data_IF_235200096735
#
_entry.id   IF_235200096735
#
_cell.length_a   1.000
_cell.length_b   1.000
_cell.length_c   1.000
_cell.angle_alpha   90.00
_cell.angle_beta   90.00
_cell.angle_gamma   90.00
#
_symmetry.space_group_name_H-M   'P 1'
#
loop_
_entity.id
_entity.type
_entity.pdbx_description
1 polymer ?
#
# COMPACT_ATOMS: atom_id res chain seq x y z
N UNK A 1 -36.36 22.95 28.35
CA UNK A 1 -35.50 24.10 28.52
C UNK A 1 -34.29 23.54 29.53
N UNK A 2 -33.48 23.66 28.56
CA UNK A 2 -32.08 23.16 29.24
C UNK A 2 -30.85 24.33 28.81
N UNK A 3 -30.12 24.78 30.16
CA UNK A 3 -29.05 25.67 30.11
C UNK A 3 -27.83 25.16 29.67
N UNK A 4 -27.00 25.75 29.36
CA UNK A 4 -25.45 25.13 28.96
C UNK A 4 -25.01 25.54 30.09
N UNK A 5 -24.17 25.12 30.26
CA UNK A 5 -22.95 25.02 31.61
C UNK A 5 -21.40 24.76 30.45
N UNK A 6 -20.78 25.84 31.37
CA UNK A 6 -19.88 26.70 30.70
C UNK A 6 -18.02 26.26 30.91
N UNK A 7 -17.52 26.66 30.02
CA UNK A 7 -15.91 26.40 30.03
C UNK A 7 -15.15 26.90 31.00
N UNK A 8 -14.28 26.14 31.09
CA UNK A 8 -12.93 27.20 31.85
C UNK A 8 -12.36 27.57 30.70
N UNK A 9 -11.63 28.84 31.50
CA UNK A 9 -10.47 29.48 31.04
C UNK A 9 -8.96 28.75 31.29
N UNK A 10 -7.87 29.29 30.71
CA UNK A 10 -6.60 28.89 31.38
C UNK A 10 -5.77 29.67 31.84
N UNK A 11 -5.04 28.56 32.74
CA UNK A 11 -4.28 29.41 33.97
C UNK A 11 -3.00 29.75 33.53
N UNK A 12 -2.27 30.96 33.38
CA UNK A 12 -1.30 31.87 34.26
C UNK A 12 0.38 30.82 34.29
N UNK A 13 0.98 31.09 33.71
CA UNK A 13 2.92 31.03 34.14
C UNK A 13 3.28 32.04 34.89
N UNK A 14 4.16 32.23 35.51
CA UNK A 14 5.03 33.09 35.94
C UNK A 14 6.82 32.51 35.41
N UNK A 15 7.38 33.31 35.53
CA UNK A 15 8.65 32.79 34.60
C UNK A 15 10.32 33.74 35.25
N UNK A 16 11.32 32.92 35.10
CA UNK A 16 12.25 33.55 35.38
C UNK A 16 13.33 32.66 34.68
N UNK A 17 14.71 33.61 33.62
CA UNK A 17 14.76 34.66 33.81
C UNK A 17 16.35 34.69 32.77
N UNK A 18 16.82 35.41 32.81
CA UNK A 18 18.21 36.06 31.27
C UNK A 18 19.09 35.58 31.94
N UNK A 19 20.62 35.60 31.27
CA UNK A 19 21.22 36.35 30.72
C UNK A 19 22.43 35.98 29.81
N UNK A 20 22.67 36.49 28.68
CA UNK A 20 24.06 36.42 27.95
C UNK A 20 25.26 35.02 27.42
N UNK A 21 25.83 34.70 26.65
CA UNK A 21 26.29 36.23 25.50
C UNK A 21 27.52 35.57 24.81
N UNK A 22 27.68 35.91 23.92
CA UNK A 22 29.21 35.90 22.46
C UNK A 22 28.83 34.76 21.56
N UNK A 23 28.81 35.03 20.54
CA UNK A 23 29.85 35.90 19.66
C UNK A 23 31.47 34.56 19.72
N UNK A 24 32.31 34.20 18.91
CA UNK A 24 32.54 34.43 17.57
C UNK A 24 33.24 33.54 16.70
N UNK A 25 32.91 33.72 15.41
CA UNK A 25 33.82 32.79 14.30
C UNK A 25 34.29 31.21 14.08
N UNK A 26 34.59 30.95 13.08
CA UNK A 26 34.91 31.71 11.75
C UNK A 26 35.44 30.49 10.72
N UNK A 27 35.70 31.10 9.22
CA UNK A 27 36.61 30.46 8.66
C UNK A 27 36.30 28.83 8.01
N UNK A 28 37.02 28.50 6.72
CA UNK A 28 36.57 27.98 5.80
C UNK A 28 38.13 27.01 4.78
N UNK A 29 38.23 26.13 4.45
CA UNK A 29 39.31 25.55 3.76
C UNK A 29 39.53 24.25 3.81
N UNK A 30 40.05 23.24 3.84
CA UNK A 30 40.68 23.10 2.29
C UNK A 30 40.29 21.69 1.59
N UNK A 31 40.48 21.75 0.37
CA UNK A 31 40.80 20.05 -0.27
C UNK A 31 40.41 18.83 -0.07
N UNK A 32 40.61 17.84 -0.53
CA UNK A 32 40.54 17.60 -2.68
C UNK A 32 40.66 15.79 -2.48
N UNK A 33 40.18 15.22 -3.42
CA UNK A 33 40.68 15.11 -4.81
C UNK A 33 39.20 14.41 -5.63
N UNK A 34 40.23 14.46 -7.52
CA UNK A 34 39.34 13.94 -8.22
C UNK A 34 39.74 12.05 -7.88
N UNK A 35 38.67 11.29 -8.47
CA UNK A 35 38.87 9.93 -9.60
C UNK A 35 37.62 9.82 -10.71
N UNK A 36 37.97 9.80 -12.00
CA UNK A 36 37.15 9.37 -12.83
C UNK A 36 37.91 8.03 -13.01
N UNK A 37 36.77 7.26 -13.42
CA UNK A 37 37.40 5.92 -14.47
C UNK A 37 36.54 6.07 -15.24
N UNK A 38 36.93 5.96 -16.49
CA UNK A 38 36.40 5.81 -18.09
C UNK A 38 36.42 4.43 -17.96
N UNK A 39 35.63 3.22 -18.71
CA UNK A 39 35.77 2.66 -20.04
C UNK A 39 35.41 2.98 -21.09
N UNK A 40 36.35 2.28 -21.92
CA UNK A 40 36.05 2.68 -23.61
C UNK A 40 35.55 1.37 -24.21
N UNK A 41 34.85 1.72 -25.46
CA UNK A 41 34.55 0.61 -25.89
C UNK A 41 35.33 -0.54 -26.35
N UNK A 42 34.72 -1.84 -26.49
CA UNK A 42 35.91 -3.26 -27.63
C UNK A 42 34.80 -3.62 -28.02
N UNK A 43 34.46 -3.50 -29.56
CA UNK A 43 33.53 -4.28 -30.12
C UNK A 43 34.04 -5.28 -30.83
N UNK A 44 34.31 -6.68 -31.23
CA UNK A 44 34.22 -7.08 -32.61
C UNK A 44 32.95 -8.52 -32.93
N UNK A 45 32.80 -8.49 -34.23
CA UNK A 45 31.60 -9.25 -34.65
C UNK A 45 32.52 -10.04 -35.50
N UNK A 46 32.13 -11.46 -36.14
CA UNK A 46 32.69 -11.74 -37.64
C UNK A 46 31.38 -12.27 -38.20
N UNK A 47 31.08 -12.55 -39.20
CA UNK A 47 30.71 -13.23 -40.26
C UNK A 47 29.80 -14.60 -40.42
N UNK A 48 28.19 -14.25 -41.37
CA UNK A 48 27.05 -15.48 -41.52
C UNK A 48 28.01 -15.77 -42.79
N UNK A 49 27.96 -17.10 -42.55
CA UNK A 49 28.78 -18.11 -44.16
C UNK A 49 27.34 -18.65 -45.10
N UNK A 50 27.30 -18.76 -45.65
CA UNK A 50 26.74 -19.59 -46.74
C UNK A 50 25.56 -20.76 -46.74
N UNK A 51 24.51 -21.03 -47.16
CA UNK A 51 23.70 -21.89 -47.35
C UNK A 51 24.40 -22.86 -48.30
N UNK A 52 24.19 -24.33 -48.24
CA UNK A 52 24.53 -25.57 -48.87
C UNK A 52 23.75 -26.52 -48.93
N UNK A 53 22.80 -26.09 -50.34
CA UNK A 53 21.56 -27.57 -49.70
C UNK A 53 22.24 -28.34 -50.84
N UNK A 54 22.64 -29.60 -49.81
CA UNK A 54 22.70 -31.16 -50.23
C UNK A 54 21.22 -31.67 -49.87
N UNK A 55 21.06 -32.24 -51.33
CA UNK A 55 19.69 -33.44 -51.61
C UNK A 55 20.13 -34.58 -50.95
N UNK A 56 19.52 -35.06 -49.86
CA UNK A 56 19.75 -36.73 -49.39
C UNK A 56 18.52 -36.99 -49.72
N UNK A 57 18.39 -38.77 -50.21
CA UNK A 57 17.33 -39.52 -50.42
C UNK A 57 15.96 -39.83 -48.88
N UNK A 58 15.00 -40.45 -49.95
CA UNK A 58 13.91 -40.02 -48.67
C UNK A 58 13.79 -41.64 -48.63
N UNK A 59 14.85 -42.28 -47.18
CA UNK A 59 14.33 -43.59 -46.78
C UNK A 59 13.21 -43.72 -45.71
N UNK A 60 12.52 -44.90 -45.43
CA UNK A 60 11.15 -44.89 -44.52
C UNK A 60 11.70 -45.64 -43.50
N UNK A 61 11.21 -44.67 -42.50
CA UNK A 61 11.33 -45.23 -41.01
C UNK A 61 10.13 -45.77 -40.57
N UNK A 62 10.52 -46.83 -39.44
CA UNK A 62 8.99 -47.59 -39.48
C UNK A 62 8.53 -46.96 -37.69
N UNK A 63 7.07 -47.36 -37.76
CA UNK A 63 6.29 -46.92 -36.32
C UNK A 63 6.81 -46.67 -35.62
N UNK A 64 6.94 -45.92 -34.70
CA UNK A 64 6.82 -46.00 -33.03
C UNK A 64 5.48 -45.65 -33.14
N UNK A 65 4.80 -46.60 -32.08
CA UNK A 65 3.87 -46.63 -31.34
C UNK A 65 3.54 -45.16 -30.31
N UNK A 66 2.62 -44.64 -30.98
CA UNK A 66 2.33 -43.26 -29.79
C UNK A 66 2.29 -43.46 -28.13
N UNK A 67 3.04 -43.99 -27.15
CA UNK A 67 3.00 -43.69 -26.07
C UNK A 67 1.99 -43.13 -25.50
N UNK A 68 0.64 -43.03 -25.09
CA UNK A 68 -0.22 -42.19 -24.19
C UNK A 68 0.24 -41.80 -23.32
N UNK A 69 0.80 -40.47 -23.37
CA UNK A 69 1.06 -39.55 -22.10
C UNK A 69 -0.27 -39.74 -20.82
N UNK A 70 0.36 -39.83 -19.65
CA UNK A 70 -0.69 -39.83 -18.86
C UNK A 70 -1.44 -38.35 -18.55
N UNK A 71 -2.47 -38.60 -19.25
CA UNK A 71 -3.29 -37.41 -18.40
C UNK A 71 -3.03 -36.84 -17.33
N UNK A 72 -2.19 -36.44 -16.54
CA UNK A 72 -2.07 -35.91 -14.88
C UNK A 72 -3.44 -34.58 -14.59
N UNK A 73 -4.53 -35.37 -15.10
CA UNK A 73 -5.74 -34.11 -14.74
C UNK A 73 -5.87 -33.67 -12.76
N UNK A 74 -4.73 -33.09 -13.01
CA UNK A 74 -4.28 -32.29 -11.78
C UNK A 74 -5.93 -31.89 -11.10
N UNK A 75 -6.33 -32.43 -9.99
CA UNK A 75 -7.39 -31.60 -9.32
C UNK A 75 -7.79 -30.17 -9.43
N UNK A 76 -8.93 -29.80 -9.27
CA UNK A 76 -8.59 -28.08 -9.19
C UNK A 76 -8.46 -28.17 -7.61
N UNK A 77 -7.85 -27.06 -7.39
CA UNK A 77 -7.25 -26.65 -6.00
C UNK A 77 -8.79 -26.47 -5.35
N UNK A 78 -9.10 -26.33 -4.06
CA UNK A 78 -10.25 -26.17 -3.66
C UNK A 78 -10.65 -24.61 -3.20
N UNK A 79 -12.00 -24.17 -2.90
CA UNK A 79 -11.71 -22.86 -2.38
C UNK A 79 -11.15 -22.75 -1.05
N UNK A 80 -11.05 -21.39 -0.60
CA UNK A 80 -10.27 -21.30 1.07
C UNK A 80 -11.56 -21.23 1.69
N UNK A 81 -11.48 -21.77 2.79
CA UNK A 81 -12.79 -21.41 3.65
C UNK A 81 -13.11 -20.16 3.73
N UNK A 82 -14.07 -19.91 4.09
CA UNK A 82 -14.53 -18.48 4.90
C UNK A 82 -13.87 -17.54 5.75
N UNK A 83 -13.75 -18.58 6.65
CA UNK A 83 -13.04 -18.13 8.01
C UNK A 83 -11.21 -19.33 7.77
N UNK A 84 -10.39 -18.31 7.83
CA UNK A 84 -8.82 -18.96 7.83
C UNK A 84 -8.18 -19.30 9.35
N UNK A 85 -8.16 -20.88 8.72
CA UNK A 85 -7.94 -21.30 10.04
C UNK A 85 -6.61 -21.03 10.75
N UNK A 86 -5.57 -20.32 10.30
CA UNK A 86 -4.36 -19.64 10.44
C UNK A 86 -4.13 -18.48 11.44
N UNK A 87 -5.31 -17.74 11.63
CA UNK A 87 -5.63 -16.53 12.22
C UNK A 87 -5.44 -16.72 13.67
N UNK A 88 -4.44 -15.85 13.79
CA UNK A 88 -3.87 -16.10 15.19
C UNK A 88 -4.86 -15.14 16.21
N UNK A 89 -5.42 -14.28 15.89
CA UNK A 89 -6.59 -13.15 16.92
C UNK A 89 -5.91 -12.11 17.22
N UNK A 90 -5.40 -11.70 18.97
CA UNK A 90 -4.97 -10.52 19.37
C UNK A 90 -2.98 -9.90 19.01
N UNK A 91 -2.49 -9.39 18.54
CA UNK A 91 -1.40 -9.51 18.15
C UNK A 91 -1.08 -7.89 18.87
N UNK A 92 0.87 -8.19 19.40
CA UNK A 92 0.92 -7.10 19.94
C UNK A 92 1.54 -5.82 19.06
N UNK A 93 1.05 -4.70 18.46
CA UNK A 93 1.89 -3.70 17.63
C UNK A 93 2.75 -2.84 18.61
N UNK A 94 4.31 -2.26 18.19
CA UNK A 94 4.84 -1.85 18.52
C UNK A 94 5.68 -1.05 17.58
N UNK A 95 6.33 0.53 17.73
CA UNK A 95 7.12 1.49 16.76
C UNK A 95 8.53 1.86 17.51
N UNK A 96 9.17 1.00 18.29
CA UNK A 96 10.05 1.28 18.79
C UNK A 96 11.34 0.67 18.07
N UNK A 97 11.34 -0.26 17.19
CA UNK A 97 12.48 -1.01 16.71
C UNK A 97 12.16 -0.52 14.99
N UNK A 98 13.71 -0.73 14.41
CA UNK A 98 13.85 -0.41 13.22
C UNK A 98 13.28 -1.43 12.12
N UNK A 99 12.89 -1.06 11.33
CA UNK A 99 12.27 -2.13 9.99
C UNK A 99 13.14 -2.13 9.06
N UNK A 100 13.66 -3.40 8.70
CA UNK A 100 14.56 -3.47 7.17
C UNK A 100 13.80 -4.32 6.31
N UNK A 101 13.40 -3.83 5.16
CA UNK A 101 12.55 -4.59 4.26
C UNK A 101 13.16 -5.59 2.97
N UNK A 102 14.38 -5.88 3.43
CA UNK A 102 15.05 -6.82 2.73
C UNK A 102 15.00 -8.20 3.87
N UNK A 103 14.85 -8.24 5.06
CA UNK A 103 14.46 -8.99 6.02
C UNK A 103 13.36 -9.34 5.86
N UNK A 104 12.36 -8.57 5.81
CA UNK A 104 11.13 -8.62 5.39
C UNK A 104 10.48 -9.34 4.60
N UNK A 105 11.28 -8.85 3.20
CA UNK A 105 11.03 -9.56 2.37
C UNK A 105 11.63 -11.67 2.44
N UNK A 106 12.63 -11.49 2.92
CA UNK A 106 13.38 -13.21 4.02
C UNK A 106 12.28 -13.66 4.24
N UNK A 107 11.50 -12.65 5.49
CA UNK A 107 10.88 -13.32 6.37
C UNK A 107 9.15 -13.66 5.63
N UNK A 108 9.14 -13.34 4.26
CA UNK A 108 7.88 -13.72 3.77
C UNK A 108 8.10 -13.96 2.15
N UNK A 109 8.94 -15.01 2.38
CA UNK A 109 9.59 -15.90 0.74
C UNK A 109 7.97 -15.96 -0.44
N UNK A 110 6.84 -15.98 0.04
CA UNK A 110 5.57 -15.85 -0.70
C UNK A 110 5.11 -15.15 -1.69
N UNK A 111 5.59 -13.61 -0.55
CA UNK A 111 4.94 -12.66 -1.32
C UNK A 111 6.16 -12.72 -2.68
N UNK A 112 5.31 -12.32 -3.80
CA UNK A 112 6.09 -12.43 -5.28
C UNK A 112 6.10 -10.48 -5.25
N UNK A 113 6.90 -10.38 -6.18
CA UNK A 113 7.43 -9.22 -6.61
C UNK A 113 6.04 -8.08 -7.42
N UNK A 114 6.15 -7.29 -6.74
CA UNK A 114 5.31 -5.86 -6.58
C UNK A 114 4.39 -6.52 -5.26
N UNK A 115 4.50 -7.03 -4.35
CA UNK A 115 3.85 -7.32 -3.47
C UNK A 115 2.36 -8.78 -2.97
N UNK A 116 2.94 -8.81 -4.61
CA UNK A 116 1.77 -10.03 -4.28
C UNK A 116 1.94 -11.31 -3.81
N UNK A 117 0.42 -11.71 -3.36
CA UNK A 117 0.70 -13.22 -3.11
C UNK A 117 -0.47 -13.61 -3.07
N UNK A 118 -0.80 -15.04 -3.42
CA UNK A 118 -2.31 -15.98 -3.66
C UNK A 118 -1.90 -17.10 -2.71
N UNK A 119 -2.55 -17.96 -1.90
CA UNK A 119 -2.76 -19.14 -1.15
C UNK A 119 -2.15 -20.21 -1.89
N UNK A 120 -1.46 -20.98 -1.69
CA UNK A 120 -0.82 -22.52 -2.35
C UNK A 120 -1.52 -23.71 -2.38
N UNK A 121 -2.72 -23.80 -1.14
CA UNK A 121 -3.57 -25.17 -1.50
C UNK A 121 -5.03 -25.05 -1.18
N UNK A 122 -5.23 -23.66 -1.89
CA UNK A 122 -6.87 -23.34 -1.58
C UNK A 122 -6.66 -22.18 -3.19
N UNK A 123 -7.92 -21.90 -3.63
CA UNK A 123 -8.63 -20.78 -4.73
C UNK A 123 -9.05 -19.57 -3.32
N UNK A 124 -8.69 -18.58 -3.45
CA UNK A 124 -9.07 -17.32 -2.38
C UNK A 124 -10.05 -16.82 -3.53
N UNK A 125 -11.52 -16.64 -3.24
CA UNK A 125 -12.68 -16.03 -3.39
C UNK A 125 -12.13 -14.46 -3.37
N UNK A 126 -11.65 -13.86 -2.46
CA UNK A 126 -11.11 -12.45 -2.02
C UNK A 126 -9.76 -11.89 -3.04
N UNK A 127 -10.27 -11.34 -3.92
CA UNK A 127 -9.03 -10.67 -5.09
C UNK A 127 -9.27 -9.61 -4.75
N UNK A 128 -8.12 -8.97 -3.86
CA UNK A 128 -7.73 -7.61 -3.02
C UNK A 128 -6.95 -6.53 -3.85
N UNK A 129 -7.16 -5.65 -4.27
CA UNK A 129 -6.11 -4.84 -4.49
C UNK A 129 -6.04 -3.71 -2.88
N UNK A 130 -5.00 -3.22 -2.35
CA UNK A 130 -4.89 -2.29 -1.42
C UNK A 130 -3.48 -1.72 -1.24
N UNK A 131 -4.69 -0.61 -1.64
CA UNK A 131 -4.73 0.93 -2.19
C UNK A 131 -4.13 1.92 -0.54
N UNK A 132 -2.74 2.35 -0.86
CA UNK A 132 -2.08 3.36 0.16
C UNK A 132 -2.36 4.52 -0.42
N UNK A 133 -2.92 6.02 0.24
CA UNK A 133 -2.43 6.81 -0.40
C UNK A 133 -0.72 7.45 -0.04
N UNK A 134 0.00 8.13 -0.80
CA UNK A 134 1.30 8.52 0.19
C UNK A 134 2.06 9.28 -0.43
N UNK A 135 3.30 9.99 0.67
CA UNK A 135 3.97 11.38 0.20
C UNK A 135 4.92 10.99 1.40
N UNK A 136 6.34 10.93 0.98
CA UNK A 136 7.11 11.15 2.25
C UNK A 136 7.31 10.54 3.53
N UNK A 137 6.42 8.95 3.40
CA UNK A 137 6.23 8.24 5.06
C UNK A 137 6.79 7.05 4.72
N UNK A 138 7.95 7.28 4.51
CA UNK A 138 8.95 5.79 4.00
C UNK A 138 8.64 4.87 5.41
N UNK A 139 9.33 5.45 6.23
CA UNK A 139 9.58 4.51 7.64
C UNK A 139 8.18 3.97 8.74
N UNK A 140 6.83 4.94 8.10
CA UNK A 140 5.65 4.43 8.31
C UNK A 140 5.00 3.06 7.15
N UNK A 141 5.76 3.13 5.74
CA UNK A 141 5.43 2.15 5.43
C UNK A 141 5.92 0.92 5.55
N UNK A 142 7.22 1.17 6.10
CA UNK A 142 7.76 -0.12 6.60
C UNK A 142 7.45 -0.72 7.79
N UNK A 143 6.83 -0.32 8.36
CA UNK A 143 6.00 -0.83 9.42
C UNK A 143 4.71 -1.30 9.34
N UNK A 144 4.55 -0.58 8.19
CA UNK A 144 3.13 -1.12 7.48
C UNK A 144 2.88 -2.75 7.14
N UNK A 145 4.54 -2.72 5.79
CA UNK A 145 4.82 -3.65 5.18
C UNK A 145 4.98 -5.05 5.84
N UNK A 146 5.81 -4.60 7.34
CA UNK A 146 6.14 -5.78 8.35
C UNK A 146 4.89 -6.44 9.07
N UNK A 147 4.19 -5.28 9.39
CA UNK A 147 2.69 -5.90 10.34
C UNK A 147 1.79 -6.58 9.29
N UNK A 148 1.71 -6.25 8.18
CA UNK A 148 0.68 -6.56 7.56
C UNK A 148 0.67 -7.93 6.32
N UNK A 149 1.94 -7.78 5.65
CA UNK A 149 2.31 -8.96 4.83
C UNK A 149 1.94 -10.38 5.70
N UNK A 150 2.24 -10.39 7.01
CA UNK A 150 1.77 -12.15 7.80
C UNK A 150 0.74 -11.67 7.87
N UNK A 151 -0.28 -10.64 8.29
CA UNK A 151 -1.66 -11.08 8.58
C UNK A 151 -2.66 -11.49 6.90
N UNK A 152 -2.36 -11.08 5.78
CA UNK A 152 -2.72 -10.83 4.59
C UNK A 152 -2.85 -12.41 4.29
N UNK A 153 -1.49 -12.49 4.24
CA UNK A 153 -1.37 -14.25 4.18
C UNK A 153 -2.15 -15.06 5.15
N UNK A 154 -2.38 -14.75 6.14
CA UNK A 154 -3.10 -15.84 7.24
C UNK A 154 -4.77 -15.67 7.19
N UNK A 155 -5.05 -14.33 6.64
CA UNK A 155 -6.30 -14.54 5.94
C UNK A 155 -6.59 -14.96 4.30
N UNK A 156 -5.41 -16.24 3.81
CA UNK A 156 -6.01 -16.41 2.51
C UNK A 156 -6.14 -15.97 1.59
N UNK A 157 -5.73 -14.26 1.32
CA UNK A 157 -5.95 -13.65 0.18
C UNK A 157 -5.53 -13.62 -0.83
N UNK A 158 -5.76 -13.41 -2.14
CA UNK A 158 -5.08 -12.99 -3.28
C UNK A 158 -5.03 -11.55 -3.34
N UNK A 159 -3.85 -11.16 -3.01
CA UNK A 159 -3.66 -9.55 -2.95
C UNK A 159 -2.60 -9.18 -3.70
N UNK A 160 -2.70 -7.78 -3.93
CA UNK A 160 -1.81 -6.82 -4.03
C UNK A 160 -1.47 -5.32 -3.28
N UNK A 161 -0.19 -5.09 -3.29
CA UNK A 161 0.25 -3.98 -2.48
C UNK A 161 0.21 -2.71 -2.93
N UNK A 162 -0.38 -1.41 -3.17
CA UNK A 162 -0.18 -0.54 -4.50
C UNK A 162 -0.14 0.84 -3.27
N UNK A 163 0.93 1.41 -3.42
CA UNK A 163 1.40 2.58 -3.10
C UNK A 163 1.09 4.03 -4.20
N UNK A 164 0.36 4.38 -3.78
CA UNK A 164 0.19 5.48 -4.74
C UNK A 164 0.75 6.75 -4.20
N UNK A 165 2.14 6.90 -4.70
CA UNK A 165 2.96 8.22 -4.09
C UNK A 165 2.34 9.45 -4.87
N UNK A 166 2.35 10.64 -4.13
CA UNK A 166 1.58 11.83 -5.10
C UNK A 166 3.34 12.55 -5.51
N UNK A 167 3.54 12.85 -6.81
CA UNK A 167 4.94 13.73 -6.98
C UNK A 167 4.54 15.40 -6.61
N UNK A 168 5.60 15.64 -6.27
CA UNK A 168 5.79 17.15 -5.99
C UNK A 168 5.11 17.66 -4.33
N UNK A 169 5.04 19.10 -4.60
CA UNK A 169 5.02 19.71 -2.50
C UNK A 169 3.61 20.42 -2.81
N UNK A 170 3.07 20.25 -3.97
CA UNK A 170 0.94 20.54 -3.32
C UNK A 170 0.32 20.42 -2.96
N UNK A 171 -0.97 20.42 -2.54
CA UNK A 171 -1.38 19.77 -1.45
C UNK A 171 -1.94 18.24 -1.66
N UNK A 172 -2.22 17.53 -0.94
CA UNK A 172 -2.02 15.96 -0.65
C UNK A 172 -3.46 15.71 -0.66
N UNK A 173 -4.13 15.26 -1.68
CA UNK A 173 -4.73 14.77 -2.01
C UNK A 173 -5.07 13.33 -2.15
N UNK A 174 -5.95 12.98 -0.82
CA UNK A 174 -5.72 11.56 -0.71
C UNK A 174 -7.12 10.97 -1.10
N UNK A 175 -8.26 11.53 -1.23
CA UNK A 175 -9.34 10.62 -2.40
C UNK A 175 -9.02 10.85 -3.48
N UNK A 176 -8.25 11.28 -4.31
CA UNK A 176 -7.88 11.33 -5.62
C UNK A 176 -6.96 10.10 -6.43
N UNK A 177 -5.66 9.81 -5.26
CA UNK A 177 -4.43 8.60 -5.41
C UNK A 177 -5.69 7.57 -4.52
N UNK A 178 -6.95 7.33 -4.42
CA UNK A 178 -7.52 6.25 -3.81
C UNK A 178 -8.04 5.89 -5.31
N UNK A 179 -8.89 6.68 -5.77
CA UNK A 179 -9.00 6.76 -7.36
C UNK A 179 -7.91 6.69 -8.39
N UNK A 180 -7.09 6.95 -8.43
CA UNK A 180 -5.96 6.49 -9.10
C UNK A 180 -5.85 5.18 -8.80
N UNK A 181 -5.32 4.65 -7.68
CA UNK A 181 -5.03 3.46 -7.35
C UNK A 181 -6.12 2.04 -7.41
N UNK A 182 -7.09 2.57 -7.44
CA UNK A 182 -7.90 1.54 -8.35
C UNK A 182 -8.26 1.61 -9.98
N UNK A 183 -8.05 2.85 -10.49
CA UNK A 183 -7.78 2.40 -11.68
C UNK A 183 -6.40 1.64 -12.35
N UNK A 184 -5.35 2.18 -11.63
CA UNK A 184 -4.07 1.44 -12.27
C UNK A 184 -4.43 0.13 -12.07
N UNK A 185 -4.51 -0.27 -10.38
CA UNK A 185 -5.08 -1.89 -9.99
C UNK A 185 -5.40 -2.92 -10.68
N UNK A 186 -6.22 -2.33 -11.66
CA UNK A 186 -7.12 -2.90 -12.35
C UNK A 186 -6.93 -3.17 -13.87
N UNK A 187 -5.69 -2.28 -14.18
CA UNK A 187 -4.80 -3.01 -15.54
C UNK A 187 -3.92 -4.21 -15.14
N UNK A 188 -3.51 -4.40 -13.83
CA UNK A 188 -2.81 -5.40 -13.51
C UNK A 188 -3.00 -6.93 -13.65
N UNK A 189 -4.35 -6.49 -12.96
CA UNK A 189 -4.95 -8.02 -12.18
C UNK A 189 -6.67 -7.63 -12.62
N UNK A 190 -7.31 -8.79 -12.23
CA UNK A 190 -9.07 -8.63 -12.18
C UNK A 190 -9.65 -8.88 -10.76
N UNK A 191 -9.22 -7.49 -10.09
CA UNK A 191 -9.47 -7.55 -8.67
C UNK A 191 -10.93 -7.55 -8.46
N UNK A 192 -11.28 -7.51 -7.43
CA UNK A 192 -13.09 -7.47 -7.12
C UNK A 192 -13.05 -6.88 -5.74
N UNK A 193 -12.14 -6.61 -5.52
CA UNK A 193 -12.18 -6.29 -3.94
C UNK A 193 -11.07 -4.86 -3.63
N UNK A 194 -11.50 -3.95 -2.90
CA UNK A 194 -10.42 -2.98 -3.14
C UNK A 194 -10.34 -1.99 -1.44
N UNK A 195 -9.25 -2.40 -0.64
CA UNK A 195 -8.68 -2.15 0.73
C UNK A 195 -8.44 -0.25 0.69
N UNK A 196 -8.88 0.50 0.97
CA UNK A 196 -8.21 1.70 0.71
C UNK A 196 -7.71 2.00 2.61
N UNK A 197 -6.65 1.69 3.26
CA UNK A 197 -5.43 1.72 4.23
C UNK A 197 -4.85 3.19 3.78
N UNK A 198 -4.61 3.82 5.53
CA UNK A 198 -3.87 4.58 5.38
C UNK A 198 -2.50 3.99 5.84
N UNK A 199 -1.28 4.68 5.69
CA UNK A 199 -0.15 3.70 5.78
C UNK A 199 0.37 3.82 7.32
N UNK A 200 -0.45 4.63 8.00
CA UNK A 200 -0.41 4.29 9.40
C UNK A 200 -0.85 3.83 10.69
N UNK A 201 -1.89 3.16 9.65
CA UNK A 201 -3.42 2.41 10.41
C UNK A 201 -3.01 0.91 10.27
N UNK A 202 -2.23 0.04 11.63
CA UNK A 202 -1.94 -1.19 11.67
C UNK A 202 -3.10 -2.06 12.21
N UNK A 203 -3.84 -2.93 12.06
CA UNK A 203 -4.79 -4.08 13.04
C UNK A 203 -4.15 -4.63 13.90
N UNK A 204 -4.92 -4.45 15.58
CA UNK A 204 -4.34 -5.09 16.60
C UNK A 204 -5.17 -6.80 16.47
N UNK A 205 -5.46 -7.22 15.69
CA UNK A 205 -6.28 -8.54 15.41
C UNK A 205 -6.45 -8.85 14.36
N UNK A 206 -5.63 -10.16 14.04
CA UNK A 206 -6.37 -10.68 12.58
C UNK A 206 -7.29 -11.01 11.93
N UNK A 207 -8.34 -11.32 13.04
CA UNK A 207 -9.85 -11.55 12.64
C UNK A 207 -10.43 -10.37 11.69
N UNK A 208 -9.76 -9.65 12.10
CA UNK A 208 -10.08 -8.16 11.31
C UNK A 208 -9.88 -8.04 9.84
N UNK A 209 -10.33 -8.58 8.89
CA UNK A 209 -10.15 -9.26 7.84
C UNK A 209 -10.06 -7.93 6.93
N UNK A 210 -8.92 -7.79 5.77
CA UNK A 210 -9.43 -7.38 4.65
C UNK A 210 -9.44 -7.31 4.02
N UNK A 211 -10.82 -7.91 3.38
CA UNK A 211 -11.73 -7.85 2.60
C UNK A 211 -12.92 -7.41 2.43
N UNK A 212 -13.81 -7.45 1.10
CA UNK A 212 -14.87 -7.06 0.94
C UNK A 212 -16.04 -7.71 1.49
N UNK A 213 -17.03 -7.35 1.72
CA UNK A 213 -18.15 -8.27 1.89
C UNK A 213 -19.35 -7.74 1.26
N UNK A 214 -21.05 -7.74 1.64
CA UNK A 214 -22.38 -7.33 1.21
C UNK A 214 -22.70 -6.00 1.63
N UNK A 215 -21.98 -5.79 2.07
CA UNK A 215 -22.13 -4.09 2.39
C UNK A 215 -20.47 -3.22 2.57
N UNK A 216 -20.54 -1.91 2.33
CA UNK A 216 -19.37 -1.16 2.35
C UNK A 216 -18.68 -1.63 3.66
N UNK A 217 -17.23 -1.63 3.37
CA UNK A 217 -16.30 -2.44 4.94
C UNK A 217 -16.00 -1.22 5.64
N UNK A 218 -15.92 -0.63 6.97
CA UNK A 218 -15.07 0.14 7.42
C UNK A 218 -14.63 -0.47 8.79
N UNK A 219 -12.61 -1.03 8.24
CA UNK A 219 -11.95 -1.77 8.77
C UNK A 219 -11.81 -1.13 10.27
N UNK A 220 -11.36 -0.09 10.04
CA UNK A 220 -10.34 0.66 11.01
C UNK A 220 -11.59 1.38 12.07
N UNK A 221 -12.23 0.82 13.20
CA UNK A 221 -13.86 1.31 13.58
C UNK A 221 -13.04 1.55 14.76
N UNK A 222 -12.17 1.57 15.67
CA UNK A 222 -11.83 1.84 16.82
C UNK A 222 -10.14 1.73 16.65
N UNK A 223 -9.82 3.08 17.16
CA UNK A 223 -8.54 4.01 16.60
C UNK A 223 -8.00 4.09 18.17
N UNK A 224 -6.60 3.92 18.87
CA UNK A 224 -6.07 3.98 20.10
C UNK A 224 -5.60 5.47 20.40
N UNK A 225 -5.54 6.61 19.34
CA UNK A 225 -5.69 7.89 19.49
C UNK A 225 -7.28 8.57 20.02
N UNK A 226 -8.13 7.59 19.48
CA UNK A 226 -9.60 8.00 20.17
C UNK A 226 -9.85 7.21 21.32
N UNK A 227 -8.78 6.66 22.10
CA UNK A 227 -9.07 5.66 23.02
C UNK A 227 -9.96 4.75 23.03
N UNK A 228 -9.62 4.45 21.54
CA UNK A 228 -10.63 3.08 21.05
C UNK A 228 -12.40 3.13 21.34
N UNK A 229 -12.96 4.50 21.66
CA UNK A 229 -14.08 4.60 21.10
C UNK A 229 -14.74 4.67 19.87
N UNK A 230 -15.79 4.19 19.50
CA UNK A 230 -16.71 4.10 18.35
C UNK A 230 -17.00 5.21 17.73
N UNK A 231 -16.10 5.70 16.67
CA UNK A 231 -17.03 6.80 16.09
C UNK A 231 -18.15 6.43 14.82
N UNK A 232 -19.43 6.98 15.27
CA UNK A 232 -20.55 6.78 14.47
C UNK A 232 -20.86 7.80 13.89
N UNK A 233 -20.90 7.97 12.25
CA UNK A 233 -21.38 8.78 11.34
C UNK A 233 -22.61 8.31 10.68
N UNK A 234 -23.67 7.97 10.97
CA UNK A 234 -24.94 7.58 10.83
C UNK A 234 -25.24 7.19 9.61
N UNK A 235 -24.39 5.96 8.71
CA UNK A 235 -24.19 5.13 7.59
C UNK A 235 -24.51 4.12 8.15
N UNK A 236 -25.21 3.15 6.92
CA UNK A 236 -25.41 1.50 7.37
C UNK A 236 -24.51 1.39 6.69
N UNK A 237 -23.21 0.98 7.62
CA UNK A 237 -21.41 0.72 6.98
C UNK A 237 -21.65 -1.19 7.97
N UNK A 238 -20.92 -2.06 7.23
CA UNK A 238 -20.46 -3.29 7.59
C UNK A 238 -19.08 -3.10 8.73
N UNK A 239 -19.17 -3.22 9.85
CA UNK A 239 -18.23 -3.70 10.50
C UNK A 239 -17.59 -5.07 11.67
N UNK A 240 -16.23 -4.92 11.47
CA UNK A 240 -16.28 -5.34 12.38
C UNK A 240 -16.84 -5.42 13.81
N UNK A 241 -16.60 -6.61 14.92
CA UNK A 241 -16.44 -6.28 16.30
C UNK A 241 -15.66 -5.01 16.82
N UNK A 242 -15.94 -4.38 17.71
CA UNK A 242 -15.51 -3.29 18.14
C UNK A 242 -13.97 -3.40 18.98
N UNK A 243 -13.82 -4.40 19.60
CA UNK A 243 -12.53 -5.54 20.20
C UNK A 243 -11.40 -6.23 18.66
N UNK A 244 -12.17 -6.78 18.06
CA UNK A 244 -11.60 -7.25 16.70
C UNK A 244 -11.08 -5.88 16.10
N UNK A 245 -11.78 -5.01 15.23
CA UNK A 245 -11.45 -3.65 14.64
C UNK A 245 -11.41 -2.44 15.12
N UNK A 246 -9.99 -3.32 16.44
CA UNK A 246 -9.02 -2.40 16.74
C UNK A 246 -7.68 -1.58 16.14
N UNK A 247 -7.02 -0.75 15.97
CA UNK A 247 -6.40 -0.41 15.25
C UNK A 247 -5.38 0.41 16.35
N UNK A 248 -4.05 0.33 16.12
CA UNK A 248 -3.05 1.50 16.23
C UNK A 248 -2.60 1.92 15.53
N UNK A 249 -2.38 3.64 15.64
CA UNK A 249 -1.99 4.11 15.19
C UNK A 249 -0.31 5.12 14.81
N UNK A 250 0.29 5.09 14.08
CA UNK A 250 1.69 5.48 13.79
C UNK A 250 1.64 6.91 14.18
N UNK A 251 2.31 7.56 15.46
CA UNK A 251 2.31 8.84 15.65
C UNK A 251 3.52 9.13 14.93
N UNK A 252 2.98 10.86 14.54
CA UNK A 252 3.48 11.33 13.81
C UNK A 252 3.38 12.97 13.88
N UNK A 253 3.82 13.85 13.64
CA UNK A 253 3.79 15.24 13.65
C UNK A 253 2.60 15.70 12.44
N UNK A 254 1.52 16.57 12.64
CA UNK A 254 1.35 17.25 11.62
C UNK A 254 1.84 17.97 10.36
N UNK A 255 1.48 17.05 8.97
CA UNK A 255 1.69 17.73 7.78
C UNK A 255 1.29 19.07 7.63
N UNK A 256 2.77 20.08 7.96
CA UNK A 256 2.20 21.71 7.97
C UNK A 256 1.43 22.31 6.86
N UNK A 257 0.91 21.31 5.66
CA UNK A 257 0.48 21.71 4.70
C UNK A 257 -1.13 21.44 4.66
N UNK A 258 -1.45 20.70 5.38
CA UNK A 258 -2.70 20.09 5.91
C UNK A 258 -3.56 19.93 6.95
N UNK A 259 -3.86 21.56 7.23
CA UNK A 259 -4.74 21.97 8.43
C UNK A 259 -6.21 21.57 8.07
N UNK A 260 -6.64 21.06 9.50
CA UNK A 260 -8.17 20.40 8.98
C UNK A 260 -8.79 21.70 8.46
N UNK A 261 -9.89 20.73 7.43
CA UNK A 261 -10.92 21.80 6.46
C UNK A 261 -11.90 21.80 7.90
N UNK A 262 -12.04 23.41 8.29
CA UNK A 262 -12.92 23.73 9.06
C UNK A 262 -14.34 23.70 8.81
N UNK A 263 -14.63 23.52 7.54
CA UNK A 263 -16.23 22.95 6.48
C UNK A 263 -16.55 21.77 6.65
N UNK A 264 -15.34 20.62 7.54
CA UNK A 264 -15.71 19.26 7.25
C UNK A 264 -17.29 18.78 7.84
N UNK A 265 -17.96 19.38 8.35
CA UNK A 265 -19.30 18.99 8.87
C UNK A 265 -20.46 19.16 7.48
N UNK A 266 -20.44 20.29 6.99
CA UNK A 266 -21.33 20.46 6.57
C UNK A 266 -21.58 20.78 4.62
N UNK A 267 -20.72 19.52 4.30
CA UNK A 267 -20.86 18.95 2.90
C UNK A 267 -21.85 17.82 2.51
N UNK A 268 -22.78 17.43 3.39
CA UNK A 268 -23.98 16.34 3.10
C UNK A 268 -24.38 16.84 1.69
N UNK A 269 -25.17 18.06 1.40
CA UNK A 269 -25.57 18.87 0.37
C UNK A 269 -25.14 18.85 -0.92
N UNK A 270 -24.01 19.73 -0.40
CA UNK A 270 -22.61 19.10 -2.09
C UNK A 270 -22.25 17.94 -2.08
N UNK A 271 -21.82 16.94 -1.27
CA UNK A 271 -21.98 15.59 -1.74
C UNK A 271 -22.98 15.19 -2.59
N UNK A 272 -24.26 15.43 -2.29
CA UNK A 272 -25.08 14.71 -3.56
C UNK A 272 -25.21 15.51 -4.40
N UNK A 273 -25.04 16.73 -4.82
CA UNK A 273 -25.10 17.33 -5.68
C UNK A 273 -23.77 16.55 -6.38
N UNK A 274 -22.56 16.66 -6.05
CA UNK A 274 -20.87 16.40 -6.89
C UNK A 274 -20.93 15.21 -6.79
N UNK A 275 -21.15 14.13 -6.67
CA UNK A 275 -20.78 12.80 -6.14
C UNK A 275 -20.91 12.09 -7.49
N UNK A 276 -21.94 12.52 -8.64
CA UNK A 276 -21.60 11.98 -10.09
C UNK A 276 -21.16 12.29 -11.09
N UNK A 277 -20.71 13.92 -10.88
CA UNK A 277 -19.77 14.62 -11.78
C UNK A 277 -18.19 14.71 -11.39
N UNK A 278 -17.88 14.22 -9.91
CA UNK A 278 -16.58 14.46 -9.00
C UNK A 278 -16.14 12.94 -8.38
N UNK A 279 -15.34 12.04 -10.08
CA UNK A 279 -15.21 11.23 -9.01
C UNK A 279 -14.13 10.00 -9.87
N UNK A 280 -14.70 8.79 -10.14
CA UNK A 280 -13.80 8.37 -11.65
C UNK A 280 -14.15 8.48 -13.05
N UNK A 281 -15.22 9.07 -12.81
CA UNK A 281 -15.15 10.12 -14.60
C UNK A 281 -14.54 11.09 -14.97
N UNK A 282 -14.41 11.91 -14.15
CA UNK A 282 -13.56 12.86 -13.74
C UNK A 282 -12.30 12.90 -13.39
N UNK A 283 -11.47 11.78 -13.49
CA UNK A 283 -10.33 11.42 -12.51
C UNK A 283 -8.86 11.97 -13.71
N UNK A 284 -8.62 12.70 -13.58
CA UNK A 284 -7.37 13.05 -14.56
C UNK A 284 -6.03 13.24 -13.59
N UNK A 285 -4.85 12.20 -13.99
CA UNK A 285 -3.41 12.65 -13.50
C UNK A 285 -2.72 11.91 -15.03
N UNK A 286 -1.52 11.29 -14.47
CA UNK A 286 -0.37 11.30 -15.24
C UNK A 286 0.57 10.33 -14.40
N UNK A 287 0.58 8.60 -15.18
CA UNK A 287 1.56 7.92 -14.25
C UNK A 287 3.32 8.94 -14.54
N UNK A 288 4.47 9.01 -13.39
CA UNK A 288 5.04 9.40 -13.96
C UNK A 288 6.02 7.97 -13.66
N UNK A 289 6.21 7.31 -12.54
CA UNK A 289 6.71 6.32 -12.71
C UNK A 289 6.09 4.82 -11.84
N UNK A 290 6.86 3.84 -12.01
CA UNK A 290 6.00 2.56 -11.90
C UNK A 290 7.22 1.76 -11.20
N UNK A 291 7.31 1.36 -10.02
CA UNK A 291 8.35 0.88 -9.43
C UNK A 291 8.45 -0.68 -9.03
N UNK A 292 8.05 -1.90 -8.71
CA UNK A 292 7.91 -2.90 -8.28
C UNK A 292 9.14 -3.50 -7.53
N UNK A 293 9.01 -3.05 -5.77
CA UNK A 293 9.59 -3.81 -4.97
C UNK A 293 9.58 -5.26 -4.84
N UNK A 294 10.23 -5.95 -3.87
CA UNK A 294 10.13 -7.04 -3.67
C UNK A 294 8.28 -7.43 -2.61
N UNK A 295 7.72 -5.91 -2.07
CA UNK A 295 6.66 -6.03 -0.85
C UNK A 295 5.54 -5.48 -1.44
N UNK A 296 5.86 -4.36 -2.58
CA UNK A 296 4.59 -3.79 -2.99
C UNK A 296 5.35 -2.87 -4.44
N UNK A 297 3.73 -2.62 -4.91
CA UNK A 297 4.23 -1.72 -6.24
C UNK A 297 3.87 -0.18 -6.10
N UNK A 298 4.52 0.90 -6.03
CA UNK A 298 4.90 2.12 -5.77
C UNK A 298 4.38 2.85 -7.84
N UNK A 299 3.53 3.52 -7.60
CA UNK A 299 2.99 4.11 -8.50
C UNK A 299 3.35 5.87 -8.35
N UNK A 300 4.38 6.28 -9.00
CA UNK A 300 4.13 7.80 -9.01
C UNK A 300 3.13 8.64 -9.87
N UNK A 301 2.84 9.41 -9.06
CA UNK A 301 1.66 9.93 -10.05
C UNK A 301 1.39 11.52 -9.63
N UNK A 302 1.60 12.35 -11.00
CA UNK A 302 1.29 13.81 -10.74
C UNK A 302 -0.54 14.00 -11.04
N UNK A 303 -0.82 14.39 -10.25
CA UNK A 303 -2.18 14.67 -9.87
C UNK A 303 -2.83 15.68 -10.50
N UNK A 304 -2.36 16.98 -10.55
CA UNK A 304 -2.42 18.76 -10.47
C UNK A 304 -2.45 19.12 -9.13
N UNK A 305 -2.66 20.50 -9.60
CA UNK A 305 -3.71 21.44 -7.98
C UNK A 305 -4.42 21.24 -8.15
N UNK A 306 -4.64 21.92 -6.93
CA UNK A 306 -6.70 22.41 -6.91
C UNK A 306 -6.87 23.24 -7.84
N UNK A 307 -7.94 23.15 -8.32
CA UNK A 307 -8.81 23.98 -9.47
C UNK A 307 -9.66 25.19 -8.39
#
# INVERSE_FOLDING_TARGET
RCRPRLAPEPLHTPGSGQRGGGREGAAQRDRSSAAKAQEEEGGARPNVGARVRLRVPLEAAPNLTSVAVPQTTSLPLPACPEESPLLVGPMLIEFNMPVDLELVAKQNPNVKMGGRYTPRDCVSPHKVAIIIPFRNRQEHLKYWLYYLHPILQRQQLDYGIYVINQAGDTMFNRAKLLNVGFREALKDYDYTCFVFSDVDLIPMNDRNAYRCFSQPRHISVAMDKFGFRLVFRGMSISRPNAVVGRCRMIRHSRDKKNEPNPQRFDRIAHTKETMLSDGLNSLTYQVLDVQRYPLYTQITVDIGTPS
#
